data_IF_925255628779
#
_entry.id   IF_925255628779
#
_cell.length_a   1.000
_cell.length_b   1.000
_cell.length_c   1.000
_cell.angle_alpha   90.00
_cell.angle_beta   90.00
_cell.angle_gamma   90.00
#
_symmetry.space_group_name_H-M   'P 1'
#
loop_
_entity.id
_entity.type
_entity.pdbx_description
1 polymer ?
#
# COMPACT_ATOMS: atom_id res chain seq x y z
N UNK A 1 -8.63 8.04 -16.91
CA UNK A 1 -8.23 8.78 -15.56
C UNK A 1 -7.74 8.20 -14.72
N UNK A 2 -6.60 8.43 -14.01
CA UNK A 2 -5.97 7.79 -13.08
C UNK A 2 -6.91 7.22 -11.38
N UNK A 3 -6.65 6.34 -10.93
CA UNK A 3 -7.19 5.92 -9.62
C UNK A 3 -6.08 5.65 -8.87
N UNK A 4 -5.96 6.49 -7.67
CA UNK A 4 -5.12 6.60 -6.86
C UNK A 4 -5.27 5.90 -5.59
N UNK A 5 -4.39 4.98 -4.78
CA UNK A 5 -4.57 4.29 -3.11
C UNK A 5 -3.73 4.97 -2.04
N UNK A 6 -3.97 5.58 -1.56
CA UNK A 6 -2.69 5.95 -0.52
C UNK A 6 -3.22 4.59 0.74
N UNK A 7 -1.82 4.38 1.45
CA UNK A 7 -1.91 3.74 2.30
C UNK A 7 -1.00 4.44 3.66
N UNK A 8 -1.52 4.68 4.62
CA UNK A 8 -1.11 5.75 5.65
C UNK A 8 -0.89 4.88 6.93
N UNK A 9 0.42 4.48 7.37
CA UNK A 9 0.50 4.03 8.74
C UNK A 9 1.49 4.98 9.69
N UNK A 10 0.68 4.99 10.74
CA UNK A 10 1.51 5.93 12.44
C UNK A 10 1.96 5.06 12.95
N UNK A 11 3.08 4.61 13.45
CA UNK A 11 3.69 4.07 14.53
C UNK A 11 3.84 4.66 15.87
N UNK A 12 3.80 3.88 17.05
CA UNK A 12 4.04 4.81 18.11
C UNK A 12 5.22 5.09 18.39
N UNK A 13 6.33 4.28 18.48
CA UNK A 13 7.61 4.97 18.96
C UNK A 13 8.73 4.49 17.05
N UNK A 14 9.74 4.45 16.89
CA UNK A 14 10.99 4.20 15.63
C UNK A 14 11.49 3.19 16.21
N UNK A 15 11.20 2.73 17.53
CA UNK A 15 11.37 0.80 17.69
C UNK A 15 10.49 0.11 17.13
N UNK A 16 9.58 0.33 16.78
CA UNK A 16 8.45 -0.40 16.14
C UNK A 16 8.68 -0.35 14.59
N UNK A 17 8.47 -1.12 13.73
CA UNK A 17 8.81 -1.64 12.47
C UNK A 17 7.44 -1.44 11.78
N UNK A 18 7.64 -0.67 10.43
CA UNK A 18 6.10 -0.31 9.35
C UNK A 18 5.99 -1.91 9.16
N UNK A 19 4.78 -2.02 9.04
CA UNK A 19 4.34 -2.98 8.13
C UNK A 19 4.96 -2.87 6.64
N UNK A 20 5.27 -3.65 6.01
CA UNK A 20 6.35 -3.53 4.44
C UNK A 20 5.65 -4.63 3.65
N UNK A 21 5.21 -4.57 2.55
CA UNK A 21 4.43 -5.30 1.35
C UNK A 21 5.50 -6.64 1.19
N UNK A 22 5.26 -7.80 1.12
CA UNK A 22 6.10 -8.73 0.65
C UNK A 22 6.83 -9.00 -0.65
N UNK A 23 8.03 -9.45 -0.80
CA UNK A 23 8.20 -9.57 -2.20
C UNK A 23 7.74 -10.19 -3.03
N UNK A 24 6.77 -11.10 -2.85
CA UNK A 24 5.61 -11.18 -3.84
C UNK A 24 4.49 -10.32 -4.12
N UNK A 25 4.24 -9.24 -3.00
CA UNK A 25 3.33 -8.44 -3.36
C UNK A 25 3.99 -7.16 -4.29
N UNK A 26 5.44 -6.83 -3.87
CA UNK A 26 6.25 -6.24 -4.89
C UNK A 26 6.33 -6.42 -6.30
N UNK A 27 6.39 -7.69 -6.45
CA UNK A 27 6.24 -8.22 -7.46
C UNK A 27 5.15 -8.33 -8.69
N UNK A 28 3.87 -8.66 -8.06
CA UNK A 28 3.09 -8.38 -8.24
C UNK A 28 2.53 -6.97 -9.21
N UNK A 29 3.21 -5.56 -8.09
CA UNK A 29 2.94 -4.41 -7.89
C UNK A 29 3.84 -4.46 -9.82
N UNK A 30 5.07 -5.23 -10.18
CA UNK A 30 5.76 -4.90 -11.36
C UNK A 30 5.62 -5.70 -12.05
N UNK A 31 4.30 -6.40 -12.04
CA UNK A 31 3.89 -6.99 -13.22
C UNK A 31 2.50 -6.13 -13.65
N UNK A 32 2.01 -5.81 -12.46
CA UNK A 32 1.03 -4.69 -13.03
C UNK A 32 1.25 -3.53 -13.77
N UNK A 33 2.88 -2.68 -12.94
CA UNK A 33 3.54 -1.70 -13.74
C UNK A 33 3.53 -2.28 -15.22
N UNK A 34 4.54 -3.22 -15.67
CA UNK A 34 4.88 -3.83 -17.02
C UNK A 34 3.78 -3.34 -17.98
N UNK A 35 2.61 -4.22 -17.47
CA UNK A 35 1.04 -4.01 -18.05
C UNK A 35 0.83 -2.85 -18.54
N UNK A 36 0.97 -1.91 -17.59
CA UNK A 36 0.79 -0.38 -17.65
C UNK A 36 -0.65 0.20 -17.01
N UNK A 37 -1.44 -0.73 -16.03
CA UNK A 37 -2.11 -1.42 -15.10
C UNK A 37 -2.19 -0.17 -14.09
N UNK A 38 -0.71 -0.22 -13.66
CA UNK A 38 0.05 0.59 -12.48
C UNK A 38 0.69 1.93 -13.46
N UNK A 39 0.62 2.93 -13.18
CA UNK A 39 1.24 3.85 -13.50
C UNK A 39 2.27 3.86 -13.02
N UNK A 40 2.41 4.39 -12.00
CA UNK A 40 3.85 4.31 -10.68
C UNK A 40 3.29 4.34 -9.24
N UNK A 41 4.10 3.51 -9.09
CA UNK A 41 3.78 3.47 -7.04
C UNK A 41 5.14 4.19 -5.97
N UNK A 42 5.11 4.41 -4.73
CA UNK A 42 5.96 4.27 -3.89
C UNK A 42 5.79 3.67 -2.80
N UNK A 43 6.43 3.36 -2.05
CA UNK A 43 6.56 2.42 -0.83
C UNK A 43 7.02 2.95 0.36
N UNK A 44 7.61 3.91 0.29
CA UNK A 44 8.42 4.41 1.53
C UNK A 44 8.63 6.17 1.63
N UNK A 45 7.63 6.36 1.79
CA UNK A 45 7.71 7.81 2.04
C UNK A 45 7.37 8.10 3.81
N UNK A 46 8.44 8.11 4.10
CA UNK A 46 8.56 8.36 5.48
C UNK A 46 8.97 10.21 6.31
N UNK A 47 8.16 10.51 7.00
CA UNK A 47 7.77 11.62 7.73
C UNK A 47 9.19 12.00 8.60
N UNK A 48 9.34 12.98 8.45
CA UNK A 48 10.40 13.62 8.93
C UNK A 48 10.80 13.19 10.53
N UNK A 49 9.63 13.46 11.27
CA UNK A 49 9.88 12.28 12.68
C UNK A 49 9.59 11.25 12.45
N UNK A 50 9.58 10.59 11.12
CA UNK A 50 9.75 8.98 11.22
C UNK A 50 8.39 8.50 11.44
N UNK A 51 7.77 8.77 12.13
CA UNK A 51 6.38 8.17 12.72
C UNK A 51 5.17 7.61 11.78
N UNK A 52 5.75 8.70 10.59
CA UNK A 52 4.19 7.88 9.67
C UNK A 52 5.66 8.00 7.91
N UNK A 53 4.30 6.51 7.63
CA UNK A 53 5.00 5.85 6.20
C UNK A 53 3.56 6.17 5.15
N UNK A 54 4.14 6.62 4.06
CA UNK A 54 2.50 6.60 3.20
C UNK A 54 3.58 5.77 1.79
N UNK A 55 2.52 4.38 1.27
CA UNK A 55 2.28 4.48 0.38
C UNK A 55 1.29 4.43 -0.90
N UNK A 56 1.92 4.65 -2.23
CA UNK A 56 1.03 5.54 -3.17
C UNK A 56 1.28 4.64 -4.29
N UNK A 57 0.03 4.19 -4.72
CA UNK A 57 -0.01 3.34 -6.09
C UNK A 57 -1.21 4.16 -7.03
N UNK A 58 -0.69 4.30 -7.82
CA UNK A 58 -1.51 4.97 -9.06
C UNK A 58 -1.60 4.04 -10.15
N UNK A 59 -3.39 3.62 -10.22
CA UNK A 59 -3.82 3.13 -11.46
C UNK A 59 -3.85 3.67 -12.57
N UNK A 60 -3.88 3.33 -13.50
CA UNK A 60 -4.29 3.92 -14.87
C UNK A 60 -6.01 4.42 -14.92
N UNK A 61 -6.68 3.37 -14.41
CA UNK A 61 -8.39 3.43 -14.13
C UNK A 61 -8.69 2.62 -12.91
N UNK A 62 -10.26 2.93 -12.75
CA UNK A 62 -10.90 1.96 -11.33
C UNK A 62 -10.98 0.49 -12.06
N UNK A 63 -11.22 0.06 -13.29
CA UNK A 63 -11.17 -1.47 -13.11
C UNK A 63 -10.11 -1.86 -13.04
N UNK A 64 -8.64 -1.50 -13.30
CA UNK A 64 -7.28 -1.80 -13.04
C UNK A 64 -6.99 -2.11 -11.54
N UNK A 65 -7.54 -1.00 -10.67
CA UNK A 65 -7.52 -1.18 -9.49
C UNK A 65 -8.46 -2.24 -8.97
N UNK A 66 -9.76 -2.06 -9.04
CA UNK A 66 -10.58 -3.36 -8.94
C UNK A 66 -9.85 -4.86 -8.93
N UNK A 67 -9.25 -4.62 -10.65
CA UNK A 67 -8.79 -6.17 -10.48
C UNK A 67 -7.65 -6.57 -9.53
N UNK A 68 -6.93 -5.64 -9.61
CA UNK A 68 -5.76 -6.11 -8.48
C UNK A 68 -6.04 -6.37 -7.00
N UNK A 69 -7.30 -5.27 -6.48
CA UNK A 69 -7.76 -5.82 -5.14
C UNK A 69 -8.65 -7.18 -5.17
N UNK A 70 -8.61 -7.56 -6.25
CA UNK A 70 -9.64 -8.68 -6.13
C UNK A 70 -8.41 -10.18 -6.33
N UNK A 71 -7.04 -10.01 -6.20
CA UNK A 71 -5.84 -10.46 -6.23
C UNK A 71 -5.98 -11.33 -4.98
N UNK A 72 -5.68 -12.73 -4.78
CA UNK A 72 -6.04 -13.65 -3.84
C UNK A 72 -4.29 -12.79 -2.80
N UNK A 73 -2.83 -12.94 -3.44
CA UNK A 73 -1.90 -12.45 -2.51
C UNK A 73 -2.18 -11.03 -2.01
N UNK A 74 -3.09 -10.17 -2.80
CA UNK A 74 -3.30 -8.69 -2.14
C UNK A 74 -4.57 -8.37 -1.20
N UNK A 75 -5.49 -9.33 -0.73
CA UNK A 75 -6.49 -9.86 -0.32
C UNK A 75 -5.25 -10.29 0.95
N UNK A 76 -4.64 -11.46 1.28
CA UNK A 76 -3.78 -11.81 1.76
C UNK A 76 -2.94 -11.13 2.67
N UNK A 77 -2.53 -10.44 2.25
CA UNK A 77 -1.66 -8.94 2.59
C UNK A 77 -2.32 -8.13 3.02
N UNK A 78 -3.39 -7.81 2.97
CA UNK A 78 -4.18 -6.90 3.25
C UNK A 78 -4.43 -6.84 4.74
N UNK A 79 -5.12 -8.76 4.43
CA UNK A 79 -5.38 -9.30 6.38
C UNK A 79 -4.04 -9.24 6.75
N UNK A 80 -3.15 -9.54 6.54
CA UNK A 80 -1.56 -9.61 7.49
C UNK A 80 -1.13 -8.18 7.77
N UNK A 81 -1.78 -6.89 7.30
CA UNK A 81 -1.21 -5.70 7.67
C UNK A 81 -2.43 -5.28 8.83
N UNK A 82 -3.66 -6.05 9.09
CA UNK A 82 -4.45 -5.00 9.91
C UNK A 82 -4.12 -6.45 10.86
N UNK A 83 -3.59 -7.29 11.10
CA UNK A 83 -3.21 -8.05 11.81
C UNK A 83 -1.77 -7.11 12.73
N UNK A 84 -1.25 -7.41 11.99
CA UNK A 84 0.55 -6.65 12.01
C UNK A 84 0.31 -5.02 12.84
N UNK A 85 -0.63 -4.75 12.53
CA UNK A 85 -0.53 -3.34 12.55
C UNK A 85 -1.87 -3.08 14.09
N UNK A 86 -2.45 -3.98 14.53
CA UNK A 86 -3.11 -3.93 15.64
C UNK A 86 -2.45 -4.41 17.09
N UNK A 87 -1.20 -5.58 16.69
CA UNK A 87 0.00 -6.21 17.42
C UNK A 87 0.37 -5.14 18.00
N UNK A 88 1.13 -4.60 17.20
CA UNK A 88 2.19 -2.91 17.34
C UNK A 88 1.53 -1.57 17.42
N UNK A 89 0.64 -1.69 17.90
CA UNK A 89 -0.26 -0.41 17.34
C UNK A 89 -0.14 0.61 16.74
N UNK A 90 0.09 0.05 15.52
CA UNK A 90 0.31 0.84 14.49
C UNK A 90 -1.09 1.60 13.75
N UNK A 91 -1.69 2.48 14.05
CA UNK A 91 -2.81 2.80 13.26
C UNK A 91 -2.56 3.14 11.32
N UNK A 92 -3.44 2.59 11.06
CA UNK A 92 -3.41 3.16 9.28
C UNK A 92 -4.87 3.42 8.76
N UNK A 93 -5.05 4.00 7.72
CA UNK A 93 -6.17 4.50 6.80
C UNK A 93 -5.38 3.97 5.39
N UNK A 94 -6.99 3.97 4.74
CA UNK A 94 -6.44 4.05 3.47
C UNK A 94 -7.46 4.88 2.64
N UNK A 95 -6.55 5.72 1.96
CA UNK A 95 -7.55 6.87 1.34
C UNK A 95 -7.42 7.04 -0.38
N UNK A 96 -8.37 6.78 -1.02
CA UNK A 96 -8.69 7.09 -2.56
C UNK A 96 -8.98 8.52 -3.15
N UNK A 97 -8.11 8.27 -4.32
CA UNK A 97 -8.61 9.66 -5.23
C UNK A 97 -8.64 9.44 -6.94
N UNK A 98 -9.35 10.09 -7.38
CA UNK A 98 -9.71 9.50 -8.45
C UNK A 98 -9.67 11.06 -9.54
N UNK A 99 -8.63 10.55 -10.39
CA UNK A 99 -8.08 12.69 -11.43
C UNK A 99 -8.33 12.22 -12.57
#
# INVERSE_FOLDING_TARGET
MSYIRYIKQTRPNTAVAFFSPSVEVIAKLDVYKASGKIESYTLDTISTNQLNKEIKIVFNSLDSFDEFMTEELIIASATKRGEYCAENFISYSLEDDLI
#
